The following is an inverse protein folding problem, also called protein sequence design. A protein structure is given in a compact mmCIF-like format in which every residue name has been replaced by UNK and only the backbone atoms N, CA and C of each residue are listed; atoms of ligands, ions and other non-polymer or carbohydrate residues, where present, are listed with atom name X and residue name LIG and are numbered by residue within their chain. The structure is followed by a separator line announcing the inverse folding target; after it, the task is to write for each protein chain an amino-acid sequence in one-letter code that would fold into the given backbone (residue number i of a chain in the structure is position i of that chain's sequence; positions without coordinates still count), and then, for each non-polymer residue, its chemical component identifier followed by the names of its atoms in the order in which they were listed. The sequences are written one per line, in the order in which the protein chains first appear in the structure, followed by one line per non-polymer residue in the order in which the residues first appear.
data_IF_904590547747
#
_entry.id   IF_904590547747
#
_cell.length_a   1.000
_cell.length_b   1.000
_cell.length_c   1.000
_cell.angle_alpha   90.00
_cell.angle_beta   90.00
_cell.angle_gamma   90.00
#
_symmetry.space_group_name_H-M   'P 1'
#
loop_
_entity.id
_entity.type
_entity.pdbx_description
1 polymer ?
#
# COMPACT_ATOMS: atom_id res chain seq x y z
N UNK A 1 4.34 -13.67 1.12
CA UNK A 1 3.27 -13.51 0.35
C UNK A 1 3.56 -12.01 -0.62
N UNK A 2 3.66 -11.76 -1.47
CA UNK A 2 4.11 -10.58 -2.29
C UNK A 2 3.01 -9.47 -2.84
N UNK A 3 2.39 -8.73 -1.96
CA UNK A 3 1.68 -7.87 -2.24
C UNK A 3 2.27 -6.77 -2.53
N UNK A 4 1.38 -6.34 -4.14
CA UNK A 4 1.70 -4.74 -4.93
C UNK A 4 0.58 -4.20 -5.11
N UNK A 5 0.36 -2.70 -4.63
CA UNK A 5 -0.82 -2.06 -4.89
C UNK A 5 -0.03 -0.72 -5.59
N UNK A 6 -0.98 0.39 -6.09
CA UNK A 6 -0.48 1.33 -6.25
C UNK A 6 -1.24 2.49 -5.38
N UNK A 7 -0.77 2.65 -4.30
CA UNK A 7 -1.36 3.90 -3.16
C UNK A 7 -1.20 5.18 -4.23
N UNK A 8 -2.36 6.04 -3.68
CA UNK A 8 -2.82 7.23 -3.91
C UNK A 8 -2.98 7.83 -2.56
N UNK A 9 -3.14 7.50 -1.47
CA UNK A 9 -2.85 8.78 -0.40
C UNK A 9 -2.75 7.60 0.86
N UNK A 10 -2.18 8.39 1.90
CA UNK A 10 -2.92 8.00 3.06
C UNK A 10 -3.55 8.75 3.83
N UNK A 11 -4.91 7.84 4.28
CA UNK A 11 -6.05 8.48 4.83
C UNK A 11 -5.93 8.89 6.29
N UNK A 12 -5.37 7.90 6.78
CA UNK A 12 -5.66 7.83 9.05
C UNK A 12 -4.38 6.61 9.14
N UNK A 13 -4.01 6.93 10.02
CA UNK A 13 -3.37 5.68 10.82
C UNK A 13 -3.54 6.00 12.02
N UNK A 14 -4.08 5.14 13.47
CA UNK A 14 -4.06 4.72 14.69
C UNK A 14 -2.67 4.00 15.47
N UNK A 15 -2.54 4.15 16.40
CA UNK A 15 -2.24 2.92 17.43
C UNK A 15 -2.88 2.12 18.00
N UNK A 16 -2.43 1.00 18.33
CA UNK A 16 -3.24 0.29 19.17
C UNK A 16 -2.91 0.77 20.83
N UNK A 17 -3.72 0.20 21.81
CA UNK A 17 -3.74 0.83 22.84
C UNK A 17 -2.51 0.50 23.83
N UNK A 18 -1.65 -0.95 23.38
CA UNK A 18 -0.37 -0.52 23.66
C UNK A 18 1.26 -0.26 22.83
N UNK A 19 0.43 1.19 21.93
CA UNK A 19 1.20 1.52 21.57
C UNK A 19 2.47 0.67 20.74
N UNK A 20 2.14 -0.61 20.56
CA UNK A 20 3.24 -1.12 20.20
C UNK A 20 2.81 -1.67 18.61
N UNK A 21 1.86 -1.89 17.90
CA UNK A 21 1.05 -1.64 16.82
C UNK A 21 0.55 -0.46 16.41
N UNK A 22 0.61 -0.23 15.11
CA UNK A 22 -0.10 0.76 14.52
C UNK A 22 -0.86 0.35 12.88
N UNK A 23 -2.28 0.81 13.10
CA UNK A 23 -2.53 0.67 11.50
C UNK A 23 -2.65 1.40 10.83
N UNK A 24 -2.11 1.95 9.56
CA UNK A 24 -2.15 2.64 8.55
C UNK A 24 -3.22 2.12 7.30
N UNK A 25 -4.46 3.17 7.05
CA UNK A 25 -5.28 3.17 5.74
C UNK A 25 -4.19 4.06 4.84
N UNK A 26 -4.33 3.37 3.90
CA UNK A 26 -4.20 3.77 2.69
C UNK A 26 -5.30 3.75 1.52
N UNK A 27 -5.57 4.58 0.41
CA UNK A 27 -6.54 4.61 -0.44
C UNK A 27 -5.87 4.11 -1.92
N UNK A 28 -6.03 2.82 -2.23
CA UNK A 28 -5.53 2.74 -3.93
C UNK A 28 -6.22 3.43 -4.90
N UNK A 29 -5.29 3.24 -5.69
CA UNK A 29 -6.50 3.93 -7.46
C UNK A 29 -7.22 3.72 -7.53
N UNK A 30 -7.59 2.03 -7.38
CA UNK A 30 -8.77 1.63 -7.58
C UNK A 30 -10.22 2.29 -6.47
N UNK A 31 -9.71 3.15 -5.51
CA UNK A 31 -10.83 3.90 -4.60
C UNK A 31 -10.92 3.10 -3.41
N UNK A 32 -10.41 1.78 -3.15
CA UNK A 32 -10.49 0.98 -2.08
C UNK A 32 -9.87 1.58 -1.09
N UNK A 33 -9.77 1.36 -0.03
CA UNK A 33 -9.47 1.64 1.10
C UNK A 33 -8.30 0.17 1.55
N UNK A 34 -7.16 0.44 1.73
CA UNK A 34 -6.34 -1.16 2.12
C UNK A 34 -5.93 -0.80 3.62
N UNK A 35 -5.99 -1.64 4.49
CA UNK A 35 -5.34 -1.09 6.34
C UNK A 35 -4.11 -2.20 5.88
N UNK A 36 -3.03 -1.49 6.74
CA UNK A 36 -1.72 -2.12 7.28
C UNK A 36 -1.64 -2.06 8.42
N UNK A 37 -1.31 -3.33 8.59
CA UNK A 37 -1.27 -3.65 10.40
C UNK A 37 0.34 -3.68 10.49
N UNK A 38 0.74 -3.20 11.52
CA UNK A 38 2.01 -3.31 12.10
C UNK A 38 2.89 -2.70 12.84
N UNK A 39 3.95 -2.85 13.57
CA UNK A 39 4.78 -2.53 14.50
C UNK A 39 5.19 -1.10 14.01
N UNK A 40 5.90 -0.10 14.77
CA UNK A 40 6.13 1.44 14.14
C UNK A 40 7.60 0.70 13.39
N UNK A 41 8.49 0.28 13.25
CA UNK A 41 9.49 -0.31 12.68
C UNK A 41 8.98 -0.72 11.22
N UNK A 42 8.15 -1.56 10.86
CA UNK A 42 7.87 -2.88 9.76
C UNK A 42 6.94 -1.29 8.63
N UNK A 43 6.49 -0.58 9.60
CA UNK A 43 5.39 0.72 8.36
C UNK A 43 6.32 1.84 8.77
N UNK A 44 7.79 1.88 8.72
CA UNK A 44 7.60 3.39 8.69
C UNK A 44 8.07 4.10 7.34
N UNK A 45 8.06 3.01 5.89
CA UNK A 45 8.48 3.50 4.82
C UNK A 45 7.14 4.32 4.24
N UNK A 46 5.47 3.35 4.95
CA UNK A 46 4.29 3.86 5.00
C UNK A 46 4.19 5.44 5.59
N UNK A 47 4.84 5.52 6.43
CA UNK A 47 4.93 6.72 6.83
C UNK A 47 5.02 7.96 6.08
N UNK A 48 6.52 7.29 5.42
CA UNK A 48 6.53 8.75 4.48
C UNK A 48 5.68 8.91 3.05
N UNK A 49 5.12 8.07 3.39
CA UNK A 49 3.83 8.30 2.11
C UNK A 49 2.54 9.31 2.70
N UNK A 50 2.64 9.95 3.51
CA UNK A 50 1.56 10.80 4.50
C UNK A 50 1.49 12.24 3.41
N UNK A 51 2.74 12.63 2.91
CA UNK A 51 3.47 13.93 2.47
C UNK A 51 2.99 13.34 0.55
N UNK A 52 2.76 12.77 0.25
CA UNK A 52 3.01 12.48 -0.97
C UNK A 52 1.80 12.76 -2.15
N UNK A 53 2.07 13.63 -2.87
CA UNK A 53 1.15 14.59 -4.02
C UNK A 53 0.79 13.24 -4.65
N UNK A 54 1.78 12.35 -5.44
CA UNK A 54 2.01 11.33 -6.47
C UNK A 54 1.61 10.03 -5.79
N UNK A 55 0.94 9.67 -7.11
CA UNK A 55 0.82 7.82 -6.84
C UNK A 55 2.10 6.85 -6.74
N UNK A 56 2.00 5.90 -5.68
CA UNK A 56 3.45 5.45 -5.81
C UNK A 56 3.17 3.54 -5.79
N UNK A 57 3.81 3.10 -6.43
CA UNK A 57 3.46 1.78 -6.17
C UNK A 57 4.56 1.34 -5.00
N UNK A 58 3.18 0.35 -3.91
CA UNK A 58 3.76 -0.44 -2.90
C UNK A 58 4.21 -1.64 -3.15
N UNK A 59 5.40 -2.49 -2.66
CA UNK A 59 5.23 -3.59 -2.55
C UNK A 59 5.77 -4.36 -1.25
N UNK A 60 5.20 -5.14 -0.47
CA UNK A 60 5.38 -5.76 0.39
C UNK A 60 5.78 -6.89 0.35
N UNK A 61 6.65 -7.53 0.61
CA UNK A 61 8.24 -8.89 0.29
C UNK A 61 7.17 -10.59 0.99
N UNK A 62 6.21 -9.95 2.36
CA UNK A 62 6.24 -11.01 3.30
C UNK A 62 4.76 -9.89 3.90
N UNK A 63 3.85 -9.76 3.36
CA UNK A 63 2.63 -9.10 3.75
C UNK A 63 1.45 -10.07 4.38
N UNK A 64 1.07 -11.04 5.07
CA UNK A 64 0.17 -11.46 5.23
C UNK A 64 -1.15 -11.11 5.13
N UNK A 65 -2.21 -11.27 4.20
CA UNK A 65 -3.47 -11.02 4.12
C UNK A 65 -4.64 -11.47 5.51
N UNK A 66 -4.77 -10.25 6.44
CA UNK A 66 -5.49 -11.07 7.17
C UNK A 66 -6.85 -10.85 6.85
N UNK A 67 -7.88 -12.16 6.75
CA UNK A 67 -8.90 -12.07 6.52
C UNK A 67 -9.86 -11.90 7.88
N UNK A 68 -9.66 -12.06 8.68
CA UNK A 68 -10.16 -11.98 10.22
C UNK A 68 -10.64 -11.06 10.38
N UNK A 69 -10.00 -9.70 9.77
CA UNK A 69 -10.58 -8.23 10.49
C UNK A 69 -11.30 -8.03 9.70
N UNK A 70 -12.78 -7.25 10.92
CA UNK A 70 -13.70 -6.97 10.16
C UNK A 70 -13.87 -5.50 8.96
N UNK A 71 -14.27 -6.45 7.83
CA UNK A 71 -14.52 -5.66 6.21
C UNK A 71 -15.01 -4.65 6.53
N UNK A 72 -15.30 -3.68 7.59
CA UNK A 72 -15.45 -2.53 7.34
C UNK A 72 -14.35 -1.26 7.00
N UNK A 73 -12.94 -1.65 6.66
CA UNK A 73 -11.88 -1.37 6.07
C UNK A 73 -11.16 -1.34 4.92
N UNK A 74 -12.19 -2.42 4.20
CA UNK A 74 -11.07 -3.03 2.95
C UNK A 74 -10.33 -4.41 2.92
N UNK A 75 -9.53 -4.77 2.17
CA UNK A 75 -8.68 -5.36 2.17
C UNK A 75 -7.49 -5.19 3.70
N UNK A 76 -7.40 -6.04 4.52
CA UNK A 76 -5.89 -5.66 5.49
C UNK A 76 -4.87 -6.83 5.42
N UNK A 77 -3.83 -6.27 5.78
CA UNK A 77 -2.48 -6.79 5.47
C UNK A 77 -1.34 -6.43 6.91
N UNK A 78 -1.46 -7.55 7.21
CA UNK A 78 -0.41 -7.50 8.34
C UNK A 78 1.26 -7.76 8.07
N UNK A 79 2.01 -6.51 8.81
CA UNK A 79 3.35 -6.68 8.14
C UNK A 79 4.54 -6.91 8.90
N UNK A 80 4.58 -8.45 9.06
CA UNK A 80 5.40 -8.84 9.82
C UNK A 80 7.11 -7.98 10.08
N UNK A 81 7.77 -8.29 11.22
CA UNK A 81 9.21 -7.44 11.37
C UNK A 81 9.71 -8.30 10.08
N UNK A 82 10.18 -8.62 9.71
CA UNK A 82 10.76 -9.53 8.74
C UNK A 82 10.16 -8.81 7.17
N UNK A 83 8.87 -8.35 7.07
CA UNK A 83 8.94 -8.04 5.80
C UNK A 83 9.51 -6.56 5.65
N UNK A 84 9.48 -6.48 4.11
CA UNK A 84 10.45 -5.44 3.59
C UNK A 84 9.25 -4.60 2.79
N UNK A 85 8.67 -3.12 3.49
CA UNK A 85 8.13 -2.52 2.23
C UNK A 85 8.74 -1.38 1.38
N UNK A 86 8.48 -1.65 0.29
CA UNK A 86 9.16 -0.95 -0.90
C UNK A 86 8.45 -0.06 -1.86
N UNK A 87 8.98 1.39 -1.70
CA UNK A 87 7.99 2.72 -2.43
C UNK A 87 9.06 2.63 -3.51
N UNK A 88 7.98 2.18 -4.77
CA UNK A 88 8.57 3.28 -6.34
C UNK A 88 8.00 4.21 -6.39
N UNK A 89 8.71 5.51 -6.59
CA UNK A 89 8.12 6.34 -6.93
C UNK A 89 7.85 6.72 -9.04
N UNK A 90 6.56 6.90 -9.31
CA UNK A 90 6.50 7.29 -10.99
C UNK A 90 6.10 8.25 -11.16
N UNK A 91 6.28 8.70 -11.81
CA UNK A 91 5.71 10.44 -12.29
C UNK A 91 4.44 10.80 -12.71
N UNK A 92 3.32 10.90 -12.20
CA UNK A 92 1.88 10.69 -12.08
C UNK A 92 1.31 10.74 -13.57
N UNK A 93 1.92 11.52 -14.52
CA UNK A 93 1.66 11.33 -15.77
C UNK A 93 1.99 9.92 -16.43
N UNK A 94 3.10 9.18 -16.08
CA UNK A 94 3.12 7.79 -16.86
C UNK A 94 1.63 7.07 -16.04
N UNK A 95 1.67 7.33 -14.96
CA UNK A 95 0.77 6.44 -13.94
C UNK A 95 -0.83 6.29 -14.57
N UNK A 96 -0.87 8.11 -15.11
CA UNK A 96 -2.43 8.37 -16.08
C UNK A 96 -2.16 7.90 -17.01
N UNK A 97 -1.24 7.90 -17.89
CA UNK A 97 -1.11 7.14 -18.75
C UNK A 97 -1.32 5.87 -19.52
N UNK A 98 -0.88 5.35 -18.20
CA UNK A 98 -0.85 3.56 -18.73
C UNK A 98 -1.97 3.16 -18.12
N UNK A 99 -3.00 4.00 -17.28
CA UNK A 99 -4.63 4.02 -16.78
C UNK A 99 -5.45 4.49 -18.21
N UNK A 100 -5.40 5.43 -18.98
CA UNK A 100 -6.07 5.80 -20.29
C UNK A 100 -5.89 4.80 -21.31
N UNK A 101 -4.66 4.44 -21.23
CA UNK A 101 -4.46 2.99 -22.49
C UNK A 101 -5.34 1.62 -22.31
N UNK A 102 -6.52 1.73 -21.80
CA UNK A 102 -7.23 0.28 -21.54
C UNK A 102 -6.65 -0.85 -20.73
N UNK A 103 -5.09 -0.88 -20.04
CA UNK A 103 -4.30 -1.77 -19.53
C UNK A 103 -5.47 -2.19 -18.34
N UNK A 104 -6.14 -3.42 -17.73
CA UNK A 104 -6.41 -3.63 -16.68
C UNK A 104 -5.63 -3.26 -15.74
N UNK A 105 -6.27 -3.01 -14.75
CA UNK A 105 -5.21 -2.22 -13.57
C UNK A 105 -4.39 -3.55 -13.12
N UNK A 106 -4.27 -4.42 -13.24
CA UNK A 106 -3.18 -5.28 -12.70
C UNK A 106 -2.44 -5.86 -13.87
N UNK A 107 -2.58 -5.71 -15.04
CA UNK A 107 -1.62 -5.35 -16.03
C UNK A 107 -0.85 -4.26 -15.60
N UNK A 108 -1.70 -2.52 -15.41
CA UNK A 108 -0.72 -1.67 -15.05
C UNK A 108 0.11 -1.98 -13.94
N UNK A 109 -0.33 -2.60 -12.70
CA UNK A 109 0.62 -3.03 -11.50
C UNK A 109 1.87 -3.79 -12.38
N UNK A 110 1.55 -4.91 -12.97
CA UNK A 110 2.43 -5.87 -13.41
C UNK A 110 3.34 -5.01 -14.20
N UNK A 111 2.75 -4.19 -15.43
CA UNK A 111 3.94 -3.56 -16.05
C UNK A 111 4.67 -2.74 -15.21
N UNK A 112 3.93 -2.27 -14.46
CA UNK A 112 5.58 -1.30 -13.69
C UNK A 112 6.34 -1.99 -12.69
N UNK A 113 5.52 -3.00 -11.75
CA UNK A 113 6.01 -4.62 -11.01
C UNK A 113 7.61 -5.02 -12.01
N UNK A 114 7.40 -4.99 -13.31
CA UNK A 114 8.77 -5.41 -14.33
C UNK A 114 9.78 -4.40 -14.48
N UNK A 115 9.79 -3.33 -13.86
CA UNK A 115 10.56 -2.32 -14.47
C UNK A 115 11.76 -2.03 -13.41
N UNK A 116 11.32 -2.72 -12.13
CA UNK A 116 12.27 -3.10 -10.82
C UNK A 116 12.24 -4.62 -10.87
#
# INVERSE_FOLDING_TARGET
MVTKSIITQIGERQFSGDKKTQWIKARTLDGNDIVFWGNKASCVNLIALEQQETPLLVRCSECERNSECPQIYGPHFSIPETAVVTIFPYRPDAIRKLLNEKHGKDAVVELLAREF
#
